data_IF_585826304139
#
_entry.id   IF_585826304139
#
_cell.length_a   1.000
_cell.length_b   1.000
_cell.length_c   1.000
_cell.angle_alpha   90.00
_cell.angle_beta   90.00
_cell.angle_gamma   90.00
#
_symmetry.space_group_name_H-M   'P 1'
#
loop_
_entity.id
_entity.type
_entity.pdbx_description
1 polymer ?
#
# COMPACT_ATOMS: atom_id res chain seq x y z
N UNK A 1 -38.50 -10.15 53.68
CA UNK A 1 -37.40 -10.87 53.57
C UNK A 1 -37.39 -11.16 51.82
N UNK A 2 -37.07 -10.48 50.94
CA UNK A 2 -36.54 -10.21 49.69
C UNK A 2 -35.56 -12.18 49.17
N UNK A 3 -36.22 -12.74 48.83
CA UNK A 3 -35.73 -14.07 48.58
C UNK A 3 -34.73 -14.18 47.51
N UNK A 4 -33.74 -14.97 47.44
CA UNK A 4 -33.08 -14.77 46.30
C UNK A 4 -33.00 -15.45 45.24
N UNK A 5 -34.41 -15.77 45.06
CA UNK A 5 -35.52 -15.84 43.73
C UNK A 5 -35.79 -14.76 42.91
N UNK A 6 -36.31 -13.75 43.84
CA UNK A 6 -36.73 -12.02 43.29
C UNK A 6 -35.59 -11.75 42.93
N UNK A 7 -34.36 -11.83 43.25
CA UNK A 7 -32.86 -11.22 42.80
C UNK A 7 -32.78 -11.48 41.17
N UNK A 8 -32.98 -13.62 41.20
CA UNK A 8 -32.74 -13.91 40.34
C UNK A 8 -33.51 -13.62 38.95
N UNK A 9 -34.76 -12.94 39.64
CA UNK A 9 -35.81 -13.02 38.01
C UNK A 9 -35.53 -11.60 37.63
N UNK A 10 -35.01 -10.90 38.42
CA UNK A 10 -35.11 -9.07 38.22
C UNK A 10 -33.87 -9.43 37.43
N UNK A 11 -32.58 -10.02 37.47
CA UNK A 11 -31.38 -9.81 36.80
C UNK A 11 -31.62 -10.65 35.44
N UNK A 12 -32.42 -11.80 35.16
CA UNK A 12 -32.99 -12.26 34.16
C UNK A 12 -33.66 -11.61 33.24
N UNK A 13 -34.37 -10.81 33.61
CA UNK A 13 -35.03 -9.73 33.12
C UNK A 13 -34.57 -8.47 32.33
N UNK A 14 -33.43 -8.08 33.36
CA UNK A 14 -32.58 -7.01 32.30
C UNK A 14 -31.37 -7.33 31.51
N UNK A 15 -30.99 -8.17 31.54
CA UNK A 15 -29.84 -9.41 30.38
C UNK A 15 -30.76 -9.49 29.27
N UNK A 16 -32.40 -9.84 29.34
CA UNK A 16 -32.92 -10.46 28.27
C UNK A 16 -33.08 -8.83 26.87
N UNK A 17 -33.13 -7.47 28.10
CA UNK A 17 -33.77 -6.30 27.73
C UNK A 17 -32.27 -6.02 26.97
N UNK A 18 -31.45 -6.48 27.33
CA UNK A 18 -30.24 -5.89 26.54
C UNK A 18 -29.55 -6.72 25.22
N UNK A 19 -30.03 -7.58 25.63
CA UNK A 19 -29.38 -8.58 24.24
C UNK A 19 -30.62 -8.37 22.94
N UNK A 20 -31.94 -7.70 23.18
CA UNK A 20 -33.11 -7.68 22.43
C UNK A 20 -32.53 -6.34 21.46
N UNK A 21 -32.10 -5.17 22.99
CA UNK A 21 -31.66 -3.88 22.08
C UNK A 21 -30.42 -3.90 21.01
N UNK A 22 -29.81 -4.75 21.03
CA UNK A 22 -28.39 -5.02 20.25
C UNK A 22 -28.68 -5.36 19.00
N UNK A 23 -29.71 -6.36 18.96
CA UNK A 23 -30.40 -7.51 17.53
C UNK A 23 -30.71 -6.61 16.97
N UNK A 24 -31.79 -5.71 17.22
CA UNK A 24 -32.68 -5.07 16.58
C UNK A 24 -31.94 -3.09 15.95
N UNK A 25 -30.53 -3.33 16.51
CA UNK A 25 -29.66 -1.73 16.08
C UNK A 25 -29.53 -2.13 14.58
N UNK A 26 -29.35 -3.63 14.58
CA UNK A 26 -28.68 -4.19 12.76
C UNK A 26 -29.72 -4.36 11.32
N UNK A 27 -30.66 -4.40 12.04
CA UNK A 27 -31.85 -4.09 10.82
C UNK A 27 -32.43 -3.77 10.38
N UNK A 28 -32.14 -2.11 11.04
CA UNK A 28 -32.51 -0.91 10.19
C UNK A 28 -31.52 0.01 10.29
N UNK A 29 -30.50 0.36 9.75
CA UNK A 29 -29.66 0.88 9.49
C UNK A 29 -30.09 1.56 7.93
N UNK A 30 -30.57 2.69 8.23
CA UNK A 30 -31.42 3.77 6.51
C UNK A 30 -30.08 3.22 5.87
N UNK A 31 -30.22 3.07 4.42
CA UNK A 31 -29.11 3.78 3.47
C UNK A 31 -28.66 4.91 4.06
N UNK A 32 -27.19 5.08 4.12
CA UNK A 32 -26.88 6.19 4.78
C UNK A 32 -26.91 6.89 3.50
N UNK A 33 -27.72 7.98 2.62
CA UNK A 33 -27.33 8.75 1.74
C UNK A 33 -25.86 9.73 2.23
N UNK A 34 -24.82 8.97 1.70
CA UNK A 34 -23.66 9.71 1.80
C UNK A 34 -23.87 10.94 1.56
N UNK A 35 -23.70 11.80 2.48
CA UNK A 35 -23.97 13.43 2.25
C UNK A 35 -22.57 13.88 1.22
N UNK A 36 -22.65 14.67 0.72
CA UNK A 36 -21.61 15.29 -0.83
C UNK A 36 -20.90 16.05 0.45
N UNK A 37 -19.37 15.47 -0.06
CA UNK A 37 -18.24 15.95 0.86
C UNK A 37 -18.41 17.04 0.61
N UNK A 38 -18.29 18.35 1.30
CA UNK A 38 -18.45 19.71 1.24
C UNK A 38 -17.27 19.95 1.64
N UNK A 39 -15.87 19.05 1.83
CA UNK A 39 -14.39 19.41 2.46
C UNK A 39 -13.93 20.17 0.75
N UNK A 40 -12.57 20.26 0.79
CA UNK A 40 -11.66 21.03 -0.10
C UNK A 40 -11.41 19.71 -1.13
N UNK A 41 -11.76 19.79 -2.29
CA UNK A 41 -11.19 18.42 -3.41
C UNK A 41 -9.83 18.39 -3.47
N UNK A 42 -9.21 17.37 -3.24
CA UNK A 42 -7.79 17.46 -3.82
C UNK A 42 -7.27 16.99 -5.17
N UNK A 43 -6.75 18.47 -5.91
CA UNK A 43 -6.47 18.31 -7.81
C UNK A 43 -5.36 17.87 -7.67
N UNK A 44 -5.46 16.56 -8.36
CA UNK A 44 -4.16 15.89 -8.41
C UNK A 44 -3.87 15.77 -9.80
N UNK A 45 -2.58 15.89 -10.87
CA UNK A 45 -2.05 15.40 -11.87
C UNK A 45 -1.01 14.12 -11.52
N UNK A 46 -1.05 13.32 -12.63
CA UNK A 46 -0.50 12.38 -12.49
C UNK A 46 0.44 12.39 -13.42
N UNK A 47 1.47 11.86 -13.23
CA UNK A 47 3.01 11.46 -13.97
C UNK A 47 3.53 10.21 -14.35
N UNK A 48 3.26 9.92 -15.74
CA UNK A 48 3.98 8.62 -15.83
C UNK A 48 2.34 7.99 -16.73
N UNK A 49 2.13 7.99 -17.82
CA UNK A 49 0.75 7.43 -18.23
C UNK A 49 0.84 6.11 -18.64
N UNK A 50 1.05 5.37 -17.93
CA UNK A 50 0.93 3.48 -18.01
C UNK A 50 0.02 2.67 -17.65
N UNK A 51 -0.36 1.19 -17.49
CA UNK A 51 -0.81 0.75 -17.87
C UNK A 51 -1.62 0.92 -15.90
N UNK A 52 -0.50 1.09 -14.77
CA UNK A 52 -0.95 1.20 -13.55
C UNK A 52 -1.82 2.12 -13.49
N UNK A 53 -1.31 3.87 -13.57
CA UNK A 53 -1.84 5.08 -14.08
C UNK A 53 -3.38 5.07 -14.51
N UNK A 54 -3.61 4.32 -15.63
CA UNK A 54 -4.99 4.30 -16.04
C UNK A 54 -5.76 3.67 -15.40
N UNK A 55 -5.43 2.36 -14.29
CA UNK A 55 -6.13 2.02 -13.34
C UNK A 55 -6.59 3.18 -12.27
N UNK A 56 -5.70 4.09 -11.83
CA UNK A 56 -5.56 4.90 -11.19
C UNK A 56 -6.80 5.87 -11.64
N UNK A 57 -6.62 6.31 -12.27
CA UNK A 57 -7.50 7.53 -13.40
C UNK A 57 -8.63 6.60 -13.40
N UNK A 58 -9.01 5.84 -13.73
CA UNK A 58 -10.48 5.14 -13.92
C UNK A 58 -10.88 5.05 -12.66
N UNK A 59 -10.33 4.62 -11.14
CA UNK A 59 -10.66 4.58 -9.98
C UNK A 59 -11.13 5.60 -9.32
N UNK A 60 -10.61 7.05 -9.91
CA UNK A 60 -10.63 8.38 -9.54
C UNK A 60 -11.94 9.08 -10.01
N UNK A 61 -12.22 8.37 -10.83
CA UNK A 61 -13.67 8.78 -11.26
C UNK A 61 -14.84 8.44 -10.07
N UNK A 62 -14.34 7.92 -9.56
CA UNK A 62 -15.48 7.61 -8.02
C UNK A 62 -15.10 7.73 -7.02
N UNK A 63 -13.89 8.71 -6.81
CA UNK A 63 -13.13 9.52 -5.54
C UNK A 63 -14.13 10.66 -5.48
N UNK A 64 -14.42 11.22 -4.29
CA UNK A 64 -15.36 12.42 -3.26
C UNK A 64 -14.43 13.45 -3.02
N UNK A 65 -13.35 12.80 -2.17
CA UNK A 65 -12.11 14.10 -1.89
C UNK A 65 -11.02 14.09 -3.20
N UNK A 66 -11.10 13.45 -3.81
CA UNK A 66 -9.78 13.35 -5.30
C UNK A 66 -10.12 13.74 -6.18
N UNK A 67 -9.61 14.24 -7.01
CA UNK A 67 -9.76 14.43 -8.70
C UNK A 67 -8.73 14.60 -9.70
N UNK A 68 -8.68 13.68 -10.71
CA UNK A 68 -7.43 14.04 -11.88
C UNK A 68 -8.03 15.22 -12.62
N UNK A 69 -6.89 16.45 -12.41
CA UNK A 69 -6.74 17.34 -13.17
C UNK A 69 -5.98 17.71 -14.07
N UNK A 70 -4.69 17.12 -13.97
CA UNK A 70 -3.76 17.53 -15.32
C UNK A 70 -2.88 16.07 -15.41
N UNK A 71 -1.75 15.83 -16.25
CA UNK A 71 -1.11 14.86 -16.59
C UNK A 71 0.16 15.13 -17.11
N UNK A 72 0.98 14.63 -16.80
CA UNK A 72 2.60 15.01 -17.30
C UNK A 72 3.39 13.37 -18.01
N UNK A 73 3.77 13.10 -19.13
CA UNK A 73 4.12 12.37 -19.64
C UNK A 73 5.23 12.77 -20.41
N UNK A 74 6.12 11.89 -20.89
CA UNK A 74 7.41 12.07 -21.87
C UNK A 74 6.85 11.69 -23.46
N UNK A 75 5.47 11.38 -23.33
CA UNK A 75 5.14 10.58 -24.89
C UNK A 75 3.67 11.83 -25.16
N UNK A 76 4.09 12.65 -26.07
CA UNK A 76 2.80 13.85 -26.43
C UNK A 76 1.83 13.12 -27.02
N UNK A 77 1.75 12.06 -27.54
CA UNK A 77 0.42 11.30 -27.72
C UNK A 77 -0.39 10.56 -26.76
N UNK A 78 0.41 10.33 -25.86
CA UNK A 78 -0.52 9.71 -24.49
C UNK A 78 -1.20 10.74 -23.85
N UNK A 79 -0.35 12.11 -23.90
CA UNK A 79 -0.78 13.34 -23.41
C UNK A 79 -2.39 13.86 -23.65
N UNK A 80 -2.12 14.21 -25.20
CA UNK A 80 -3.73 14.34 -26.52
C UNK A 80 -4.42 13.39 -25.72
N UNK A 81 -4.38 11.75 -25.87
CA UNK A 81 -5.16 10.59 -25.76
C UNK A 81 -6.22 10.87 -23.88
N UNK A 82 -4.95 11.31 -23.36
CA UNK A 82 -5.68 11.32 -21.78
C UNK A 82 -6.77 12.92 -21.63
N UNK A 83 -6.00 13.56 -22.42
CA UNK A 83 -6.22 14.87 -22.07
C UNK A 83 -7.91 15.11 -23.05
N UNK A 84 -8.13 14.29 -24.04
CA UNK A 84 -9.41 13.97 -24.47
C UNK A 84 -10.66 13.14 -24.00
N UNK A 85 -9.50 12.09 -23.16
CA UNK A 85 -10.38 11.11 -22.39
C UNK A 85 -11.21 11.63 -21.31
N UNK A 86 -9.79 11.91 -20.10
CA UNK A 86 -10.43 12.78 -18.98
C UNK A 86 -10.61 13.99 -18.98
N UNK A 87 -10.97 15.01 -20.02
CA UNK A 87 -10.90 15.91 -20.32
C UNK A 87 -10.29 17.05 -19.35
N UNK A 88 -9.10 17.15 -19.75
CA UNK A 88 -8.10 17.69 -19.03
C UNK A 88 -7.81 19.23 -19.78
N UNK A 89 -7.90 20.30 -18.90
CA UNK A 89 -7.24 21.22 -19.71
C UNK A 89 -6.17 21.49 -20.48
N UNK A 90 -5.86 21.91 -20.85
CA UNK A 90 -4.23 22.72 -22.07
C UNK A 90 -3.45 22.81 -21.18
N UNK A 91 -3.79 23.89 -20.01
CA UNK A 91 -2.67 24.32 -19.36
C UNK A 91 -2.08 23.82 -18.13
N UNK A 92 -2.64 22.55 -17.95
CA UNK A 92 -2.80 21.09 -17.17
C UNK A 92 -2.18 19.80 -17.32
N UNK A 93 -1.70 20.07 -18.70
CA UNK A 93 -0.74 19.35 -19.57
C UNK A 93 0.54 19.60 -19.85
N UNK A 94 1.60 18.75 -19.10
CA UNK A 94 3.14 18.74 -18.89
C UNK A 94 3.79 17.91 -19.88
N UNK A 95 4.97 18.07 -20.04
CA UNK A 95 6.02 17.01 -19.96
C UNK A 95 6.96 17.06 -19.66
N UNK A 96 7.99 16.26 -19.15
CA UNK A 96 8.83 15.53 -17.93
C UNK A 96 10.44 16.72 -18.24
N UNK A 97 10.28 17.75 -19.38
CA UNK A 97 11.30 18.92 -19.16
C UNK A 97 10.49 19.93 -18.90
N UNK A 98 9.33 20.22 -18.89
CA UNK A 98 8.57 21.69 -18.54
C UNK A 98 7.37 21.55 -17.16
N UNK A 99 7.56 20.30 -16.49
CA UNK A 99 6.07 20.33 -15.64
C UNK A 99 6.77 20.98 -14.18
N UNK A 100 7.96 21.74 -14.16
CA UNK A 100 8.62 22.48 -12.94
C UNK A 100 7.81 23.43 -13.60
N UNK A 101 7.21 24.30 -14.21
CA UNK A 101 6.28 25.33 -14.49
C UNK A 101 5.31 24.81 -13.55
N UNK A 102 4.54 23.59 -13.29
CA UNK A 102 3.47 23.84 -12.61
C UNK A 102 3.36 24.08 -11.34
N UNK A 103 4.61 24.74 -10.21
CA UNK A 103 4.64 25.53 -9.44
C UNK A 103 3.96 27.11 -9.69
N UNK A 104 3.76 27.42 -10.89
CA UNK A 104 2.44 28.28 -11.17
C UNK A 104 1.22 28.14 -11.57
N UNK A 105 0.97 27.11 -11.70
CA UNK A 105 -0.74 26.60 -11.79
C UNK A 105 -1.10 26.19 -10.53
N UNK A 106 -2.08 27.33 -10.14
CA UNK A 106 -3.14 26.61 -8.73
C UNK A 106 -3.75 26.00 -9.21
N UNK A 107 -4.18 24.88 -10.02
CA UNK A 107 -5.58 24.18 -9.58
C UNK A 107 -4.52 22.69 -9.89
N UNK A 108 -3.54 22.77 -9.49
CA UNK A 108 -2.78 21.66 -8.63
C UNK A 108 -2.28 21.31 -7.57
N UNK A 109 -2.52 20.79 -6.75
CA UNK A 109 -2.51 20.08 -5.14
C UNK A 109 -1.03 19.60 -5.40
N UNK A 110 -1.38 18.49 -5.54
CA UNK A 110 -0.27 17.09 -5.78
C UNK A 110 -0.25 16.64 -6.94
N UNK A 111 0.91 15.97 -7.37
CA UNK A 111 1.43 15.19 -8.47
C UNK A 111 1.69 13.58 -7.83
N UNK A 112 0.71 12.72 -9.01
CA UNK A 112 0.44 11.66 -8.49
C UNK A 112 2.08 10.90 -9.37
N UNK A 113 2.90 10.23 -8.88
CA UNK A 113 4.04 9.61 -9.97
C UNK A 113 4.34 8.17 -9.68
N UNK A 114 3.47 8.15 -10.84
CA UNK A 114 3.86 6.72 -11.48
C UNK A 114 4.27 6.26 -12.37
N UNK A 115 6.01 6.37 -12.67
CA UNK A 115 6.71 6.37 -13.90
C UNK A 115 7.73 4.70 -12.88
N UNK A 116 8.53 4.33 -14.00
CA UNK A 116 9.07 3.54 -13.27
C UNK A 116 10.48 4.17 -12.55
N UNK A 117 10.84 2.92 -11.54
CA UNK A 117 11.08 3.16 -9.67
C UNK A 117 12.41 3.81 -10.00
N UNK A 118 13.45 4.03 -11.03
CA UNK A 118 14.25 4.77 -11.06
C UNK A 118 14.15 6.58 -11.43
N UNK A 119 13.31 6.95 -11.85
CA UNK A 119 12.31 7.78 -11.83
C UNK A 119 12.27 8.89 -10.92
N UNK A 120 11.82 8.39 -9.86
CA UNK A 120 10.68 8.42 -8.79
C UNK A 120 11.40 9.53 -7.87
N UNK A 121 12.72 9.21 -7.54
CA UNK A 121 14.08 9.83 -7.08
C UNK A 121 13.77 11.77 -7.31
N UNK A 122 14.36 11.53 -8.60
CA UNK A 122 14.52 13.23 -9.43
C UNK A 122 12.69 13.74 -9.89
N UNK A 123 12.19 12.96 -9.72
CA UNK A 123 10.84 13.53 -10.05
C UNK A 123 10.49 13.98 -8.92
N UNK A 124 10.22 13.17 -7.45
CA UNK A 124 9.43 13.71 -6.63
C UNK A 124 10.09 14.96 -5.69
N UNK A 125 11.39 14.84 -6.00
CA UNK A 125 12.55 16.45 -5.55
C UNK A 125 12.45 17.49 -6.55
N UNK A 126 11.48 17.29 -7.73
CA UNK A 126 11.09 17.94 -8.63
C UNK A 126 9.79 18.82 -8.36
N UNK A 127 8.87 17.69 -8.01
CA UNK A 127 7.70 17.92 -7.35
C UNK A 127 7.22 19.01 -6.15
N UNK A 128 8.34 18.07 -5.29
CA UNK A 128 8.71 19.36 -3.76
C UNK A 128 8.97 20.51 -4.25
N UNK A 129 9.96 21.07 -5.27
CA UNK A 129 10.72 22.00 -5.62
C UNK A 129 9.36 23.34 -6.02
N UNK A 130 8.79 22.70 -6.84
CA UNK A 130 7.49 23.22 -7.17
C UNK A 130 6.26 23.38 -6.34
N UNK A 131 6.67 23.08 -4.99
CA UNK A 131 5.86 23.46 -4.07
C UNK A 131 4.76 22.56 -3.98
N UNK A 132 4.46 21.12 -4.34
CA UNK A 132 3.59 20.40 -4.77
C UNK A 132 3.23 19.54 -3.68
N UNK A 133 2.21 19.08 -3.16
CA UNK A 133 2.38 17.88 -2.08
C UNK A 133 2.38 16.57 -3.66
N UNK A 134 3.58 15.30 -3.25
CA UNK A 134 3.86 14.34 -3.51
C UNK A 134 3.54 13.09 -3.24
N UNK A 135 2.32 12.66 -4.35
CA UNK A 135 2.36 10.99 -4.29
C UNK A 135 3.37 10.13 -4.99
N UNK A 136 3.85 9.32 -4.49
CA UNK A 136 4.79 8.57 -5.16
C UNK A 136 4.24 6.65 -4.99
N UNK A 137 4.55 6.42 -6.36
CA UNK A 137 4.56 4.98 -6.27
C UNK A 137 5.13 3.99 -5.46
N UNK A 138 5.15 2.62 -4.47
CA UNK A 138 5.84 1.78 -4.51
C UNK A 138 6.40 0.78 -5.68
N UNK A 139 7.99 0.38 -5.39
CA UNK A 139 8.83 1.37 -4.01
C UNK A 139 9.11 2.71 -4.30
N UNK A 140 9.17 3.14 -3.59
CA UNK A 140 9.53 5.05 -3.18
C UNK A 140 10.54 5.19 -3.65
N UNK A 141 11.55 4.43 -3.52
CA UNK A 141 12.70 4.75 -4.67
C UNK A 141 13.70 3.62 -4.87
N UNK A 142 14.68 3.24 -5.27
CA UNK A 142 15.49 2.29 -5.56
C UNK A 142 16.45 1.65 -4.11
N UNK A 143 17.11 2.48 -3.17
CA UNK A 143 17.53 2.36 -2.38
C UNK A 143 17.03 3.46 -1.21
N UNK A 144 17.30 2.76 0.09
CA UNK A 144 16.99 3.84 1.53
C UNK A 144 17.43 5.58 1.30
N UNK A 145 19.02 5.43 1.00
CA UNK A 145 19.57 6.83 0.34
C UNK A 145 18.74 7.86 -0.69
N UNK A 146 18.49 7.29 -1.36
CA UNK A 146 17.47 7.98 -2.26
C UNK A 146 16.25 8.87 -1.46
N UNK A 147 15.40 7.17 -0.84
CA UNK A 147 14.30 7.20 -0.48
C UNK A 147 14.50 8.52 0.80
N UNK A 148 15.57 8.65 1.84
CA UNK A 148 15.69 9.72 2.32
C UNK A 148 15.76 11.09 1.46
N UNK A 149 16.15 11.26 0.56
CA UNK A 149 17.06 12.41 -0.28
C UNK A 149 15.28 13.20 -0.79
N UNK A 150 14.17 12.05 -1.28
CA UNK A 150 13.02 12.42 -1.64
C UNK A 150 12.39 12.99 -0.20
N UNK A 151 12.81 12.58 1.26
CA UNK A 151 12.20 12.93 2.58
C UNK A 151 12.98 14.64 2.62
N UNK A 152 13.93 14.64 2.47
CA UNK A 152 14.23 15.95 3.38
C UNK A 152 14.07 16.99 2.13
N UNK A 153 13.96 16.27 0.90
CA UNK A 153 13.13 17.41 -0.43
C UNK A 153 11.63 17.97 0.13
N UNK A 154 10.48 17.01 0.24
CA UNK A 154 9.51 17.40 0.95
C UNK A 154 9.47 18.42 2.37
N UNK A 155 10.33 17.76 3.15
CA UNK A 155 10.20 18.73 4.79
C UNK A 155 10.83 20.10 3.73
N UNK A 156 11.28 19.97 3.40
CA UNK A 156 12.54 21.94 2.93
C UNK A 156 10.99 22.17 2.13
N UNK A 157 10.72 21.77 1.64
CA UNK A 157 9.61 22.77 1.06
C UNK A 157 7.86 22.75 1.90
N UNK A 158 7.75 22.24 2.56
CA UNK A 158 6.50 22.37 3.31
C UNK A 158 5.83 21.76 2.51
N UNK A 159 6.04 20.70 2.00
CA UNK A 159 5.31 19.32 1.49
C UNK A 159 5.40 18.24 1.76
N UNK A 160 3.81 17.41 1.88
CA UNK A 160 3.73 16.11 2.00
C UNK A 160 4.15 15.12 1.09
N UNK A 161 5.05 13.88 1.37
CA UNK A 161 5.27 12.82 0.76
C UNK A 161 4.29 11.57 1.01
N UNK A 162 3.38 11.05 0.59
CA UNK A 162 2.64 9.73 0.42
C UNK A 162 3.07 8.90 -0.53
N UNK A 163 3.13 7.82 -0.12
CA UNK A 163 3.16 6.42 -1.16
C UNK A 163 2.26 5.74 -1.39
N UNK A 164 2.04 5.20 -2.67
CA UNK A 164 1.19 4.53 -3.16
C UNK A 164 0.52 3.00 -2.47
N UNK A 165 0.63 2.66 -0.81
CA UNK A 165 0.54 1.50 -0.54
C UNK A 165 -0.53 1.38 -0.51
N UNK A 166 -1.51 1.05 -1.61
CA UNK A 166 -3.18 0.58 -1.56
C UNK A 166 -3.55 -0.01 -0.49
N UNK A 167 -2.63 -1.70 -0.04
CA UNK A 167 -3.53 -2.32 0.62
C UNK A 167 -3.50 -1.98 2.08
N UNK A 168 -2.74 -0.41 2.66
CA UNK A 168 -3.05 -0.17 3.78
C UNK A 168 -4.47 0.84 3.76
N UNK A 169 -5.16 0.84 3.00
CA UNK A 169 -6.90 0.59 3.03
C UNK A 169 -7.40 0.04 2.36
N UNK A 170 -7.08 -1.18 2.37
CA UNK A 170 -7.66 -2.48 2.03
C UNK A 170 -8.78 -3.35 3.38
N UNK A 171 -10.29 -2.93 3.20
CA UNK A 171 -10.90 -2.80 4.40
C UNK A 171 -10.48 -4.54 5.62
N UNK A 172 -10.18 -6.06 4.45
CA UNK A 172 -10.26 -6.72 5.08
C UNK A 172 -8.89 -6.93 5.68
N UNK A 173 -7.53 -6.36 5.04
CA UNK A 173 -6.24 -6.20 5.72
C UNK A 173 -6.33 -5.47 6.95
N UNK A 174 -6.81 -3.72 6.82
CA UNK A 174 -7.46 -3.56 8.34
C UNK A 174 -7.83 -4.05 9.28
N UNK A 175 -8.76 -5.04 8.70
CA UNK A 175 -9.42 -5.45 9.95
C UNK A 175 -8.68 -6.83 10.47
N UNK A 176 -7.96 -7.70 10.10
CA UNK A 176 -6.60 -8.49 10.49
C UNK A 176 -5.73 -7.93 11.31
N UNK A 177 -5.33 -6.57 10.82
CA UNK A 177 -4.83 -5.49 11.20
C UNK A 177 -5.11 -4.92 13.24
N UNK A 178 -6.82 -5.17 12.93
CA UNK A 178 -7.67 -4.94 14.23
C UNK A 178 -7.50 -5.80 14.65
N UNK A 179 -8.40 -7.05 14.54
CA UNK A 179 -7.94 -8.31 15.59
C UNK A 179 -6.68 -8.50 16.08
N UNK A 180 -5.03 -8.47 15.12
CA UNK A 180 -4.04 -8.24 15.98
C UNK A 180 -3.90 -7.54 17.20
N UNK A 181 -4.58 -5.84 16.81
CA UNK A 181 -4.47 -5.04 18.25
C UNK A 181 -5.42 -5.49 19.01
N UNK A 182 -6.24 -5.97 19.02
CA UNK A 182 -7.57 -6.40 20.05
C UNK A 182 -6.66 -7.37 20.62
N UNK A 183 -5.58 -8.28 20.42
CA UNK A 183 -5.16 -9.63 20.53
C UNK A 183 -6.23 -10.67 20.32
N UNK A 184 -6.69 -10.75 19.93
CA UNK A 184 -7.62 -11.89 19.00
C UNK A 184 -6.63 -13.14 18.30
N UNK A 185 -5.44 -12.90 18.33
CA UNK A 185 -4.23 -13.83 17.95
C UNK A 185 -3.57 -14.30 18.95
N UNK A 186 -4.03 -13.55 20.35
CA UNK A 186 -2.67 -13.99 21.22
C UNK A 186 -1.39 -13.31 21.12
N UNK A 187 -0.47 -13.92 21.38
CA UNK A 187 1.15 -13.87 21.19
C UNK A 187 1.07 -13.84 19.51
N UNK A 188 1.47 -12.90 18.47
CA UNK A 188 1.95 -13.74 17.32
C UNK A 188 3.26 -14.42 17.36
N UNK A 189 3.31 -15.62 16.19
CA UNK A 189 4.27 -16.07 16.36
C UNK A 189 4.32 -16.45 15.23
N UNK A 190 4.46 -16.31 14.04
CA UNK A 190 4.06 -16.57 12.39
C UNK A 190 3.76 -16.18 11.48
N UNK A 191 4.36 -15.25 10.39
CA UNK A 191 3.95 -14.74 9.44
C UNK A 191 4.02 -15.35 8.42
N UNK A 192 3.51 -15.99 7.37
CA UNK A 192 4.02 -16.30 5.91
C UNK A 192 3.41 -15.21 4.47
N UNK A 193 4.31 -14.54 4.08
CA UNK A 193 3.40 -14.02 2.51
C UNK A 193 4.34 -14.39 1.32
N UNK A 194 3.43 -14.80 0.64
CA UNK A 194 3.78 -14.98 -0.53
C UNK A 194 3.26 -13.99 -1.95
N UNK A 195 4.02 -13.94 -2.70
CA UNK A 195 3.56 -13.01 -3.90
C UNK A 195 4.13 -13.33 -5.14
N UNK A 196 3.62 -13.80 -6.07
CA UNK A 196 4.46 -14.12 -7.43
C UNK A 196 3.41 -14.61 -8.73
N UNK A 197 3.77 -13.94 -9.85
CA UNK A 197 3.10 -14.32 -11.10
C UNK A 197 4.10 -14.27 -12.23
N UNK A 198 3.55 -15.07 -13.41
CA UNK A 198 4.76 -14.78 -14.48
C UNK A 198 4.78 -13.96 -15.28
N UNK A 199 5.81 -12.85 -15.43
CA UNK A 199 6.45 -12.05 -16.13
C UNK A 199 6.33 -12.33 -17.46
N UNK A 200 5.68 -11.45 -18.45
CA UNK A 200 5.33 -11.60 -20.00
C UNK A 200 6.15 -11.71 -20.76
N UNK A 201 6.09 -9.75 -20.98
CA UNK A 201 7.66 -9.56 -21.91
C UNK A 201 8.68 -9.36 -21.31
N UNK A 202 9.95 -10.08 -21.88
CA UNK A 202 11.14 -10.08 -21.51
C UNK A 202 11.42 -8.67 -22.28
N UNK A 203 11.36 -7.41 -22.75
CA UNK A 203 11.58 -5.92 -22.70
C UNK A 203 10.44 -5.32 -21.92
N UNK A 204 10.05 -5.55 -20.85
CA UNK A 204 9.43 -4.67 -19.91
C UNK A 204 10.35 -4.22 -18.73
N UNK A 205 9.84 -3.02 -18.66
CA UNK A 205 11.04 -1.72 -18.09
C UNK A 205 11.16 -2.99 -16.36
N UNK A 206 10.16 -3.65 -15.91
CA UNK A 206 10.75 -4.04 -15.28
C UNK A 206 11.64 -5.40 -14.63
N UNK A 207 12.44 -5.80 -15.78
CA UNK A 207 13.08 -6.75 -15.96
C UNK A 207 14.29 -6.02 -16.80
N UNK A 208 14.75 -4.66 -16.16
CA UNK A 208 15.97 -3.88 -16.81
C UNK A 208 16.19 -3.27 -15.28
N UNK A 209 17.46 -3.67 -15.09
CA UNK A 209 17.92 -3.40 -13.52
C UNK A 209 18.19 -1.81 -13.44
N UNK A 210 18.32 -1.19 -14.36
CA UNK A 210 18.34 0.52 -14.02
C UNK A 210 17.49 0.85 -13.75
N UNK A 211 16.21 0.59 -14.89
CA UNK A 211 14.93 1.27 -14.34
C UNK A 211 13.69 0.55 -12.79
N UNK A 212 14.27 -0.49 -12.92
CA UNK A 212 13.29 -1.20 -11.52
C UNK A 212 14.25 -1.10 -9.98
N UNK A 213 15.36 -1.22 -9.94
CA UNK A 213 16.13 -1.23 -8.98
C UNK A 213 16.37 -2.88 -8.72
N UNK A 214 15.66 -3.65 -9.09
CA UNK A 214 15.81 -5.08 -9.28
C UNK A 214 14.70 -5.70 -9.70
N UNK A 215 14.10 -6.65 -9.23
CA UNK A 215 12.86 -7.51 -9.72
C UNK A 215 12.07 -8.11 -9.26
N UNK A 216 11.31 -8.97 -8.87
CA UNK A 216 10.13 -9.27 -8.16
C UNK A 216 10.28 -8.88 -6.69
N UNK A 217 11.14 -8.75 -5.95
CA UNK A 217 11.79 -7.85 -4.77
C UNK A 217 10.78 -6.77 -4.69
N UNK A 218 11.67 -6.31 -6.10
CA UNK A 218 11.10 -4.50 -5.61
C UNK A 218 9.68 -4.13 -6.19
N UNK A 219 8.87 -4.89 -6.87
CA UNK A 219 7.74 -4.98 -7.27
C UNK A 219 6.76 -5.60 -6.33
N UNK A 220 6.43 -7.05 -6.10
CA UNK A 220 5.30 -7.44 -5.53
C UNK A 220 5.70 -8.06 -4.14
N UNK A 221 7.75 -8.18 -3.59
CA UNK A 221 8.40 -8.64 -2.58
C UNK A 221 7.98 -7.67 -1.59
N UNK A 222 7.65 -6.36 -1.69
CA UNK A 222 7.47 -5.14 -0.80
C UNK A 222 5.84 -5.67 -0.41
N UNK A 223 5.25 -6.17 -0.79
CA UNK A 223 3.60 -6.74 -0.08
C UNK A 223 3.82 -7.53 0.86
N UNK A 224 4.50 -8.76 0.22
CA UNK A 224 5.15 -10.11 1.16
C UNK A 224 5.45 -8.92 2.99
N UNK A 225 6.78 -8.12 2.87
CA UNK A 225 7.24 -7.56 3.45
C UNK A 225 6.72 -6.74 4.40
N UNK A 226 5.52 -5.71 3.81
CA UNK A 226 4.81 -4.75 3.88
C UNK A 226 3.26 -5.41 5.29
N UNK A 227 2.91 -6.75 4.27
CA UNK A 227 2.14 -7.49 5.06
C UNK A 227 2.69 -8.07 6.47
N UNK A 228 3.87 -9.00 6.38
CA UNK A 228 4.88 -8.95 7.70
C UNK A 228 4.49 -7.66 8.69
N UNK A 229 5.14 -6.59 8.59
CA UNK A 229 5.46 -5.73 9.34
C UNK A 229 4.34 -5.00 10.29
N UNK A 230 2.94 -5.26 9.33
CA UNK A 230 1.94 -4.44 9.73
C UNK A 230 0.71 -5.14 10.35
N UNK A 231 0.86 -6.94 9.83
CA UNK A 231 -0.07 -7.97 10.91
C UNK A 231 0.90 -8.64 12.00
N UNK A 232 1.90 -8.39 12.06
CA UNK A 232 2.77 -8.77 13.13
C UNK A 232 2.06 -7.62 14.32
N UNK A 233 2.64 -6.09 13.65
CA UNK A 233 3.26 -5.06 14.42
C UNK A 233 3.89 -4.73 14.85
N UNK A 234 5.19 -4.86 14.32
CA UNK A 234 6.57 -4.73 15.07
C UNK A 234 7.47 -4.77 13.83
N UNK A 235 8.81 -4.14 13.85
CA UNK A 235 9.76 -3.72 13.11
C UNK A 235 10.46 -4.89 13.16
N UNK A 236 11.19 -5.79 11.97
CA UNK A 236 11.96 -6.79 12.25
C UNK A 236 13.64 -6.17 12.54
N UNK A 237 13.83 -7.17 13.04
CA UNK A 237 15.10 -6.97 13.87
C UNK A 237 16.68 -7.67 13.08
N UNK A 238 16.34 -8.42 12.29
CA UNK A 238 17.46 -9.18 11.07
C UNK A 238 16.49 -9.82 10.11
N UNK A 239 17.62 -10.14 8.84
CA UNK A 239 16.42 -10.68 7.54
C UNK A 239 17.96 -12.04 7.11
N UNK A 240 17.28 -12.64 6.92
CA UNK A 240 18.40 -13.79 6.10
C UNK A 240 17.55 -13.64 4.65
N UNK A 241 18.05 -13.87 3.41
CA UNK A 241 17.38 -14.08 2.14
C UNK A 241 18.65 -14.62 0.99
N UNK A 242 17.76 -15.44 0.20
CA UNK A 242 18.28 -16.48 -0.71
C UNK A 242 17.76 -15.98 -2.19
N UNK A 243 18.03 -16.01 -3.00
CA UNK A 243 17.76 -15.77 -4.71
C UNK A 243 17.35 -17.25 -5.57
N UNK A 244 16.84 -17.29 -6.40
CA UNK A 244 17.21 -18.46 -7.21
C UNK A 244 16.79 -17.73 -8.85
N UNK A 245 17.19 -18.34 -9.61
CA UNK A 245 17.14 -18.00 -11.47
C UNK A 245 17.04 -18.93 -12.43
N UNK A 246 15.65 -19.76 -12.16
CA UNK A 246 15.53 -20.79 -13.72
C UNK A 246 15.72 -20.26 -14.45
N UNK A 247 15.11 -19.28 -15.51
CA UNK A 247 15.47 -18.71 -16.52
C UNK A 247 16.54 -17.85 -16.79
N UNK A 248 17.67 -17.84 -16.72
CA UNK A 248 18.60 -17.04 -16.71
C UNK A 248 19.23 -16.07 -17.82
N UNK A 249 17.96 -16.43 -19.58
CA UNK A 249 18.03 -15.68 -20.71
C UNK A 249 17.10 -14.56 -20.08
N UNK A 250 15.54 -14.77 -19.79
CA UNK A 250 14.80 -13.74 -19.54
C UNK A 250 15.40 -13.00 -18.57
N UNK A 251 16.16 -13.21 -16.90
CA UNK A 251 16.71 -12.30 -16.07
C UNK A 251 17.62 -12.35 -16.18
N UNK A 252 18.44 -11.88 -17.21
CA UNK A 252 19.83 -11.38 -17.30
C UNK A 252 20.12 -10.31 -17.35
N UNK A 253 19.58 -9.01 -17.17
CA UNK A 253 19.70 -8.08 -16.39
C UNK A 253 19.74 -7.76 -15.30
N UNK A 254 20.48 -8.71 -14.55
CA UNK A 254 20.71 -8.61 -13.27
C UNK A 254 19.56 -8.20 -11.91
N UNK A 255 18.15 -8.50 -12.38
CA UNK A 255 16.99 -8.56 -11.29
C UNK A 255 16.60 -9.87 -11.19
N UNK A 256 16.13 -9.54 -9.72
CA UNK A 256 15.96 -10.66 -9.37
C UNK A 256 14.61 -11.55 -9.53
N UNK A 257 14.34 -13.06 -9.79
CA UNK A 257 13.06 -13.67 -10.77
C UNK A 257 13.08 -14.28 -9.33
N UNK A 258 12.98 -14.61 -8.48
CA UNK A 258 12.37 -15.55 -7.04
C UNK A 258 13.71 -15.03 -6.24
N UNK A 259 13.16 -14.19 -5.08
CA UNK A 259 13.53 -14.16 -3.83
C UNK A 259 12.92 -14.52 -3.03
N UNK A 260 13.30 -15.60 -1.98
CA UNK A 260 12.76 -16.08 -0.47
C UNK A 260 13.82 -15.19 0.72
N UNK A 261 12.77 -14.63 1.38
CA UNK A 261 13.72 -13.71 2.22
C UNK A 261 12.26 -15.03 4.09
N UNK A 262 13.58 -14.59 5.61
CA UNK A 262 12.90 -14.61 6.59
C UNK A 262 13.20 -13.41 7.50
N UNK A 263 12.65 -12.92 8.18
CA UNK A 263 12.72 -11.83 8.95
C UNK A 263 12.16 -11.75 10.79
N UNK A 264 13.01 -11.69 11.46
CA UNK A 264 12.75 -11.81 13.18
C UNK A 264 12.24 -10.67 13.76
N UNK A 265 11.35 -10.73 14.54
CA UNK A 265 10.92 -9.30 15.52
C UNK A 265 11.23 -9.64 16.72
N UNK A 266 11.24 -8.25 17.67
CA UNK A 266 11.65 -8.93 18.72
C UNK A 266 11.19 -9.35 19.55
N UNK A 267 9.29 -9.49 19.75
CA UNK A 267 8.40 -10.27 19.57
C UNK A 267 8.71 -11.59 19.83
N UNK A 268 9.71 -12.24 19.13
CA UNK A 268 9.80 -13.40 18.98
C UNK A 268 9.42 -14.54 16.96
N UNK A 269 8.36 -13.09 17.40
CA UNK A 269 7.82 -13.72 15.89
C UNK A 269 8.69 -13.88 14.62
N UNK A 270 8.40 -15.21 13.82
CA UNK A 270 9.25 -15.04 12.46
C UNK A 270 8.65 -14.97 11.41
N UNK A 271 8.59 -14.24 9.94
CA UNK A 271 8.05 -14.54 8.79
C UNK A 271 8.41 -14.90 7.96
N UNK A 272 8.20 -15.58 7.15
CA UNK A 272 8.55 -16.41 5.92
C UNK A 272 7.95 -15.76 4.35
N UNK A 273 9.26 -15.27 3.85
CA UNK A 273 8.44 -14.32 2.66
C UNK A 273 8.80 -15.18 1.37
N UNK A 274 8.20 -14.89 0.11
CA UNK A 274 8.48 -15.70 -1.33
C UNK A 274 8.03 -14.12 -1.99
N UNK A 275 9.00 -13.88 -3.18
CA UNK A 275 8.22 -13.09 -4.38
C UNK A 275 9.07 -13.89 -5.35
N UNK A 276 8.71 -13.83 -6.46
CA UNK A 276 8.80 -14.47 -7.36
C UNK A 276 7.87 -14.15 -9.06
N UNK A 277 8.98 -13.70 -10.67
CA UNK A 277 8.37 -13.44 -11.44
C UNK A 277 8.30 -14.41 -12.48
N UNK A 278 8.35 -15.79 -11.97
CA UNK A 278 8.12 -17.18 -12.59
C UNK A 278 7.36 -18.26 -12.25
N UNK A 279 6.60 -18.08 -11.36
CA UNK A 279 5.52 -18.73 -11.11
C UNK A 279 4.26 -18.39 -11.77
N UNK A 280 3.73 -19.54 -12.03
CA UNK A 280 2.01 -19.01 -12.66
C UNK A 280 1.47 -18.23 -11.58
N UNK A 281 0.92 -18.62 -10.45
CA UNK A 281 0.20 -17.55 -9.79
C UNK A 281 0.35 -17.97 -7.92
N UNK A 282 0.62 -16.80 -7.32
CA UNK A 282 0.77 -16.68 -6.08
C UNK A 282 0.69 -15.75 -5.05
N UNK A 283 -0.56 -15.84 -4.43
CA UNK A 283 -1.14 -14.52 -4.09
C UNK A 283 -1.89 -14.84 -2.30
N UNK A 284 -1.02 -14.66 -1.63
CA UNK A 284 -1.54 -15.01 0.02
C UNK A 284 -0.59 -15.00 1.11
N UNK A 285 -1.32 -15.13 2.01
CA UNK A 285 -0.69 -13.62 3.30
C UNK A 285 -1.55 -15.02 4.42
N UNK A 286 -0.58 -15.34 5.40
CA UNK A 286 -0.91 -16.10 6.77
C UNK A 286 -0.63 -15.58 7.80
N UNK A 287 -1.11 -15.19 8.51
CA UNK A 287 -0.89 -14.99 10.05
C UNK A 287 -1.05 -15.51 11.20
N UNK A 288 -0.30 -15.99 12.44
CA UNK A 288 -0.87 -17.17 13.07
C UNK A 288 -0.25 -16.59 14.88
N UNK A 289 -0.84 -16.57 16.00
CA UNK A 289 -0.50 -16.59 17.14
C UNK A 289 -1.05 -18.00 17.85
N UNK A 290 -0.94 -17.80 19.52
CA UNK A 290 -0.87 -19.15 20.78
C UNK A 290 -2.79 -18.86 20.49
N UNK A 291 -3.43 -17.92 19.95
CA UNK A 291 -4.55 -18.07 20.36
C UNK A 291 -5.76 -17.63 19.19
N UNK A 292 -4.95 -17.60 17.58
CA UNK A 292 -5.46 -17.87 16.65
C UNK A 292 -5.11 -17.47 15.41
N UNK A 293 -5.94 -17.53 14.46
CA UNK A 293 -5.28 -17.06 12.83
C UNK A 293 -6.01 -16.16 12.14
N UNK A 294 -5.06 -15.64 10.90
CA UNK A 294 -6.02 -15.23 9.90
C UNK A 294 -5.34 -15.61 8.34
N UNK A 295 -6.09 -16.04 7.45
CA UNK A 295 -5.44 -16.45 6.21
C UNK A 295 -6.34 -15.26 5.23
N UNK A 296 -5.48 -14.92 3.80
CA UNK A 296 -5.76 -13.95 2.65
C UNK A 296 -5.33 -14.57 1.95
N UNK A 297 -6.35 -14.94 0.51
CA UNK A 297 -6.38 -15.67 -0.61
C UNK A 297 -7.26 -15.05 -2.00
N UNK A 298 -6.87 -14.27 -2.12
CA UNK A 298 -5.82 -13.68 -2.67
C UNK A 298 -6.06 -12.68 -1.88
N UNK A 299 -4.67 -12.16 -1.47
CA UNK A 299 -4.45 -11.18 -0.43
C UNK A 299 -3.87 -10.07 -0.63
N UNK A 300 -3.10 -9.41 -2.49
CA UNK A 300 -2.82 -8.63 -3.06
C UNK A 300 -3.71 -7.99 -4.04
N UNK A 301 -4.30 -9.23 -4.60
CA UNK A 301 -5.21 -8.87 -6.23
C UNK A 301 -5.67 -6.94 -6.48
N UNK A 302 -6.08 -7.15 -7.48
CA UNK A 302 -6.99 -6.09 -7.96
C UNK A 302 -8.56 -6.58 -7.82
N UNK A 303 -8.50 -7.65 -7.78
CA UNK A 303 -10.17 -8.11 -7.61
C UNK A 303 -10.33 -8.29 -6.25
N UNK A 304 -11.69 -8.98 -5.49
CA UNK A 304 -12.18 -8.63 -4.11
C UNK A 304 -10.97 -9.70 -3.75
N UNK A 305 -10.28 -9.00 -2.30
CA UNK A 305 -9.34 -9.67 -1.36
C UNK A 305 -10.42 -10.46 -0.49
N UNK A 306 -10.02 -11.78 -0.43
CA UNK A 306 -11.16 -12.73 0.10
C UNK A 306 -9.57 -13.23 1.82
N UNK A 307 -10.56 -13.59 2.42
CA UNK A 307 -9.83 -13.93 3.83
C UNK A 307 -10.91 -15.05 4.66
N UNK A 308 -10.30 -15.50 5.67
CA UNK A 308 -10.83 -16.35 6.92
C UNK A 308 -10.10 -15.84 8.07
N UNK A 309 -10.97 -16.18 8.92
CA UNK A 309 -10.19 -16.43 10.54
C UNK A 309 -10.48 -17.78 11.47
N UNK A 310 -9.73 -17.67 12.27
CA UNK A 310 -10.59 -18.48 13.65
C UNK A 310 -11.70 -18.57 13.95
N UNK A 311 -12.55 -17.41 13.53
CA UNK A 311 -13.78 -16.64 14.09
C UNK A 311 -14.73 -17.03 12.58
N UNK A 312 -13.99 -17.39 11.46
CA UNK A 312 -14.92 -17.39 10.34
C UNK A 312 -14.53 -16.54 9.05
N UNK A 313 -15.19 -16.14 7.84
CA UNK A 313 -14.73 -15.58 6.93
C UNK A 313 -14.37 -13.67 7.49
N UNK A 314 -13.72 -13.05 6.40
CA UNK A 314 -13.88 -11.91 6.39
C UNK A 314 -14.51 -11.55 5.78
N UNK A 315 -16.19 -10.52 5.84
CA UNK A 315 -16.76 -9.89 5.38
C UNK A 315 -17.03 -8.28 4.93
N UNK A 316 -15.87 -7.85 4.98
CA UNK A 316 -15.47 -6.20 5.21
C UNK A 316 -16.11 -6.08 3.93
N UNK A 317 -16.81 -4.74 3.47
CA UNK A 317 -16.88 -4.22 2.55
C UNK A 317 -15.70 -4.68 0.85
N UNK A 318 -16.34 -5.09 -0.35
CA UNK A 318 -15.42 -4.93 -1.77
C UNK A 318 -15.29 -4.00 -1.88
N UNK A 319 -14.17 -3.18 -2.07
CA UNK A 319 -14.11 -1.41 -2.33
C UNK A 319 -12.78 -1.85 -3.59
N UNK A 320 -12.95 -0.37 -4.32
CA UNK A 320 -11.89 -0.39 -5.28
C UNK A 320 -10.53 0.20 -4.42
N UNK A 321 -9.01 -0.38 -4.37
CA UNK A 321 -8.34 0.02 -3.03
C UNK A 321 -7.63 1.43 -3.76
N UNK A 322 -7.73 1.72 -4.94
CA UNK A 322 -7.21 3.11 -5.77
C UNK A 322 -8.14 4.05 -5.31
N UNK A 323 -9.75 4.09 -5.54
CA UNK A 323 -10.41 4.92 -4.90
C UNK A 323 -10.23 5.44 -3.52
N UNK A 324 -10.26 4.35 -2.60
CA UNK A 324 -10.14 4.73 -0.61
C UNK A 324 -8.85 4.97 -0.91
N UNK A 325 -7.71 4.82 -1.45
CA UNK A 325 -6.04 5.34 -1.30
C UNK A 325 -6.35 6.33 -1.42
N UNK A 326 -7.05 7.07 -2.82
CA UNK A 326 -7.16 8.48 -3.49
C UNK A 326 -8.04 9.72 -2.45
N UNK A 327 -9.08 9.10 -1.97
CA UNK A 327 -9.68 9.90 -0.56
C UNK A 327 -9.32 9.95 0.74
N UNK A 328 -8.80 8.77 1.01
CA UNK A 328 -8.11 8.92 2.11
C UNK A 328 -6.39 9.84 2.22
N UNK A 329 -5.94 9.46 1.04
CA UNK A 329 -4.67 10.73 0.57
C UNK A 329 -4.78 12.29 0.83
N UNK A 330 -6.11 12.90 0.38
CA UNK A 330 -7.03 13.85 0.65
C UNK A 330 -7.36 14.35 1.40
N UNK A 331 -7.42 13.26 2.40
CA UNK A 331 -7.73 13.32 4.38
C UNK A 331 -6.53 13.89 5.16
N UNK A 332 -5.63 12.94 4.57
CA UNK A 332 -3.81 13.03 5.09
C UNK A 332 -3.19 14.85 5.02
N UNK A 333 -3.94 14.87 3.52
CA UNK A 333 -3.07 16.42 3.14
C UNK A 333 -3.51 17.02 3.66
N UNK A 334 -5.22 17.14 3.72
CA UNK A 334 -5.82 18.54 4.12
C UNK A 334 -6.03 18.67 5.89
N UNK A 335 -6.37 17.54 6.25
CA UNK A 335 -6.78 17.43 7.76
C UNK A 335 -5.35 17.38 8.30
N UNK A 336 -4.34 16.33 7.85
CA UNK A 336 -3.67 16.04 8.66
C UNK A 336 -4.03 14.77 9.80
N UNK A 337 -5.14 14.09 9.43
CA UNK A 337 -5.24 12.77 9.88
C UNK A 337 -4.52 11.47 9.11
N UNK A 338 -4.31 11.16 10.46
CA UNK A 338 -3.13 9.55 9.96
C UNK A 338 -3.96 8.36 9.96
N UNK A 339 -3.58 7.72 8.97
CA UNK A 339 -4.38 6.51 8.64
C UNK A 339 -4.18 5.46 9.97
N UNK A 340 -4.27 4.68 9.95
CA UNK A 340 -4.27 3.31 10.65
C UNK A 340 -2.70 2.84 10.38
N UNK A 341 -2.39 2.44 9.26
CA UNK A 341 -0.93 2.43 8.55
C UNK A 341 -0.94 3.52 7.96
N UNK A 342 0.20 3.75 8.81
CA UNK A 342 0.96 4.99 7.83
C UNK A 342 1.14 4.53 6.30
N UNK A 343 1.47 6.16 5.56
CA UNK A 343 1.59 6.16 3.91
C UNK A 343 2.77 6.89 3.64
N UNK A 344 3.39 7.83 4.53
CA UNK A 344 4.24 8.52 4.62
C UNK A 344 5.47 8.49 4.25
N UNK A 345 6.63 9.38 3.81
CA UNK A 345 7.89 8.74 3.23
C UNK A 345 8.64 8.08 4.39
N UNK A 346 8.43 8.41 5.40
CA UNK A 346 9.29 7.87 6.86
C UNK A 346 8.91 6.55 6.76
N UNK A 347 7.59 6.05 6.66
CA UNK A 347 7.37 4.19 6.96
C UNK A 347 7.89 3.74 5.55
N UNK A 348 7.93 4.31 4.10
CA UNK A 348 8.21 3.40 3.01
C UNK A 348 9.90 3.85 2.97
N UNK A 349 10.83 4.62 3.53
CA UNK A 349 11.98 4.24 4.07
C UNK A 349 12.27 3.28 4.65
N UNK A 350 11.38 2.79 5.92
CA UNK A 350 11.76 1.58 6.74
C UNK A 350 11.79 0.56 5.51
N UNK A 351 10.71 0.39 4.74
CA UNK A 351 10.96 -0.53 3.48
C UNK A 351 12.31 -0.61 2.83
N UNK A 352 11.95 0.71 2.26
CA UNK A 352 13.88 0.37 1.35
C UNK A 352 14.81 0.13 2.42
N UNK A 353 15.36 0.57 3.64
CA UNK A 353 15.91 -0.64 4.75
C UNK A 353 16.57 -1.71 4.24
N UNK A 354 14.60 -2.27 4.55
CA UNK A 354 15.08 -3.61 5.13
C UNK A 354 14.82 -4.33 3.42
N UNK A 355 14.64 -3.89 2.45
CA UNK A 355 15.45 -4.45 1.25
C UNK A 355 16.31 -4.16 0.52
N UNK A 356 17.01 -3.14 1.16
CA UNK A 356 18.46 -3.09 1.07
C UNK A 356 19.28 -4.07 1.46
N UNK A 357 18.86 -4.47 2.83
CA UNK A 357 19.49 -5.53 3.89
C UNK A 357 18.89 -7.18 3.29
N UNK A 358 17.75 -7.08 2.40
CA UNK A 358 17.42 -8.63 1.35
C UNK A 358 18.25 -8.31 0.63
N UNK A 359 18.95 -7.76 -0.17
CA UNK A 359 19.57 -7.98 -1.28
C UNK A 359 20.94 -8.22 -0.68
N UNK A 360 21.46 -7.36 0.51
CA UNK A 360 22.79 -7.43 1.24
C UNK A 360 23.17 -9.02 1.36
N UNK A 361 21.67 -9.81 2.19
CA UNK A 361 21.63 -10.95 3.09
C UNK A 361 21.84 -11.79 1.65
N UNK A 362 20.90 -11.80 0.44
CA UNK A 362 21.42 -12.13 -0.83
C UNK A 362 22.64 -12.36 -1.24
N UNK A 363 23.54 -10.93 -1.53
CA UNK A 363 24.82 -11.42 -1.54
C UNK A 363 25.97 -11.76 -1.24
N UNK A 364 25.71 -11.48 0.35
CA UNK A 364 26.53 -11.99 1.52
C UNK A 364 26.13 -13.62 2.15
N UNK A 365 25.18 -14.08 1.51
CA UNK A 365 24.84 -15.65 2.30
C UNK A 365 24.48 -15.46 3.60
N UNK A 366 24.57 -14.57 4.25
CA UNK A 366 24.49 -14.12 5.97
C UNK A 366 23.18 -13.37 6.28
N UNK A 367 23.08 -13.67 7.65
CA UNK A 367 21.95 -12.69 8.61
C UNK A 367 22.69 -11.49 8.62
N UNK A 368 21.72 -10.31 8.35
CA UNK A 368 21.80 -8.93 8.30
C UNK A 368 21.33 -8.28 9.39
N UNK A 369 21.51 -7.64 10.72
CA UNK A 369 21.05 -6.92 11.33
C UNK A 369 20.36 -6.06 10.91
N UNK A 370 18.75 -5.76 11.39
CA UNK A 370 18.38 -4.36 10.99
C UNK A 370 18.41 -3.42 12.09
N UNK A 371 18.62 -1.86 11.88
CA UNK A 371 17.96 -0.67 12.76
C UNK A 371 16.97 0.01 11.66
N UNK A 372 15.88 -0.10 12.46
CA UNK A 372 14.86 0.79 11.35
C UNK A 372 14.24 1.84 12.08
#
# INVERSE_FOLDING_TARGET
MNTRRDFLQKMGASALMLQLSSVIAFANAPDQIEQPYEGRVLRVAIMGLGGYATRVAEAMKACTKAKLVGVISGTPSKIKDWQMKYKIPEKNCYNYENFDQVKNNPDIDAIYVITPNALHHGQVIRVAKAGKHAICEKPMALNAKEGQEMIDACKKANVKLLVGYRMHFEPRTLEVIRMRNAGEFGKVMFFQGQCGFKAGDPKQWRLNKALAGGGSMMDIGIYALNGARYMIGEEPVWVTAQETKTDPVKFKEGVDETIQFQMGFPGGAIASCLSSYNINHLDRFFISGDKGFAEMQPSTGYGPIKGKTHQGELNQPVTTHQTVQMDEMATIIFEDKQPIVPVNGEEALKDLKIIDAIYQAVKTEKKVKLTI
#
